data_IF_388774882068
#
_entry.id   IF_388774882068
#
_cell.length_a   1.000
_cell.length_b   1.000
_cell.length_c   1.000
_cell.angle_alpha   90.00
_cell.angle_beta   90.00
_cell.angle_gamma   90.00
#
_symmetry.space_group_name_H-M   'P 1'
#
loop_
_entity.id
_entity.type
_entity.pdbx_description
1 polymer ?
#
# COMPACT_ATOMS: atom_id res chain seq x y z
N UNK A 1 -17.98 51.71 -50.59
CA UNK A 1 -18.13 51.28 -49.28
C UNK A 1 -17.69 50.20 -49.66
N UNK A 2 -16.49 48.99 -49.51
CA UNK A 2 -15.97 47.78 -49.48
C UNK A 2 -15.74 47.17 -48.29
N UNK A 3 -16.55 46.29 -48.13
CA UNK A 3 -16.61 45.55 -46.69
C UNK A 3 -15.58 44.68 -46.99
N UNK A 4 -14.71 44.34 -46.11
CA UNK A 4 -13.05 43.37 -45.79
C UNK A 4 -13.98 42.06 -44.99
N UNK A 5 -13.48 41.04 -45.44
CA UNK A 5 -14.18 39.95 -44.51
C UNK A 5 -12.98 39.84 -43.57
N UNK A 6 -13.29 39.95 -42.25
CA UNK A 6 -12.72 39.48 -41.13
C UNK A 6 -12.22 37.12 -40.98
N UNK A 7 -11.02 37.44 -40.99
CA UNK A 7 -10.85 35.94 -40.98
C UNK A 7 -10.39 36.20 -39.38
N UNK A 8 -11.11 34.53 -38.65
CA UNK A 8 -10.39 34.28 -37.19
C UNK A 8 -9.26 33.65 -37.14
N UNK A 9 -8.50 34.41 -36.39
CA UNK A 9 -7.48 33.77 -35.94
C UNK A 9 -7.62 32.42 -34.68
N UNK A 10 -7.45 31.58 -35.25
CA UNK A 10 -7.47 29.93 -34.30
C UNK A 10 -6.29 30.04 -33.59
N UNK A 11 -5.97 30.47 -32.85
CA UNK A 11 -4.56 29.78 -31.15
C UNK A 11 -4.82 28.61 -31.03
N UNK A 12 -3.69 27.65 -31.54
CA UNK A 12 -3.46 26.28 -31.35
C UNK A 12 -2.64 26.48 -29.99
N UNK A 13 -3.50 26.58 -28.87
CA UNK A 13 -2.66 25.67 -27.41
C UNK A 13 -2.13 24.54 -27.59
N UNK A 14 -0.64 24.85 -27.42
CA UNK A 14 0.61 23.64 -27.26
C UNK A 14 0.18 23.32 -25.91
N UNK A 15 -0.30 22.08 -25.67
CA UNK A 15 -0.51 21.23 -24.37
C UNK A 15 1.19 20.79 -24.90
N UNK A 16 1.65 21.18 -23.72
CA UNK A 16 3.26 20.79 -23.74
C UNK A 16 2.82 18.95 -22.59
N UNK A 17 3.17 18.22 -22.89
CA UNK A 17 3.01 16.81 -22.16
C UNK A 17 4.34 16.77 -21.71
N UNK A 18 4.54 16.95 -20.56
CA UNK A 18 5.59 16.90 -19.64
C UNK A 18 5.74 15.15 -19.72
N UNK A 19 6.37 14.85 -20.88
CA UNK A 19 7.45 13.29 -20.81
C UNK A 19 7.89 12.97 -19.28
N UNK A 20 7.21 11.88 -18.76
CA UNK A 20 7.73 11.44 -17.67
C UNK A 20 8.61 10.70 -18.05
N UNK A 21 9.86 10.37 -17.03
CA UNK A 21 10.81 9.22 -17.60
C UNK A 21 9.96 7.74 -17.48
N UNK A 22 9.76 6.65 -18.52
CA UNK A 22 9.46 5.70 -17.98
C UNK A 22 9.60 4.71 -17.39
N UNK A 23 10.74 4.93 -16.65
CA UNK A 23 11.35 3.66 -15.65
C UNK A 23 10.38 3.85 -13.98
N UNK A 24 9.80 5.33 -13.83
CA UNK A 24 8.84 5.50 -12.40
C UNK A 24 7.71 5.43 -12.60
N UNK A 25 7.08 5.39 -13.94
CA UNK A 25 5.28 4.98 -13.91
C UNK A 25 5.33 3.60 -13.59
N UNK A 26 3.70 4.18 -12.86
CA UNK A 26 3.46 2.12 -12.75
C UNK A 26 3.17 1.00 -13.97
N UNK A 27 3.24 -0.15 -13.87
CA UNK A 27 3.42 -1.03 -14.76
C UNK A 27 1.84 -1.16 -15.60
N UNK A 28 1.49 -1.44 -16.21
CA UNK A 28 0.13 -1.48 -17.04
C UNK A 28 -0.75 -2.56 -16.22
N UNK A 29 -2.23 -2.66 -15.82
CA UNK A 29 -2.85 -3.38 -15.30
C UNK A 29 -2.77 -4.85 -15.89
N UNK A 30 -2.29 -5.38 -15.53
CA UNK A 30 -2.99 -7.41 -16.45
C UNK A 30 -4.04 -7.60 -16.32
N UNK A 31 -4.61 -8.22 -17.53
CA UNK A 31 -5.77 -8.18 -17.83
C UNK A 31 -6.54 -9.61 -16.84
N UNK A 32 -5.03 -10.58 -16.12
CA UNK A 32 -5.99 -11.52 -15.66
C UNK A 32 -5.47 -11.61 -14.01
N UNK A 33 -5.86 -9.95 -13.83
CA UNK A 33 -5.90 -10.06 -12.19
C UNK A 33 -7.03 -10.55 -12.25
N UNK A 34 -7.15 -10.74 -10.75
CA UNK A 34 -8.32 -11.75 -10.07
C UNK A 34 -8.78 -10.51 -8.76
N UNK A 35 -10.02 -10.29 -8.81
CA UNK A 35 -10.61 -9.46 -7.39
C UNK A 35 -10.77 -10.45 -6.82
N UNK A 36 -10.27 -10.00 -5.40
CA UNK A 36 -10.32 -10.66 -4.04
C UNK A 36 -11.33 -10.16 -3.16
N UNK A 37 -12.20 -9.19 -3.72
CA UNK A 37 -13.31 -8.31 -2.24
C UNK A 37 -14.06 -7.90 -4.00
N UNK A 38 -15.20 -8.96 -3.27
CA UNK A 38 -16.38 -9.01 -3.60
C UNK A 38 -17.52 -7.84 -4.25
N UNK A 39 -17.21 -6.68 -3.30
CA UNK A 39 -17.72 -5.15 -2.86
C UNK A 39 -19.23 -5.63 -1.86
N UNK A 40 -19.43 -6.83 -1.64
CA UNK A 40 -20.84 -6.83 -0.65
C UNK A 40 -20.07 -7.13 0.24
N UNK A 41 -19.36 -8.05 1.04
CA UNK A 41 -19.31 -8.97 1.70
C UNK A 41 -17.88 -9.50 2.26
N UNK A 42 -17.37 -10.13 3.68
CA UNK A 42 -16.33 -10.07 4.03
C UNK A 42 -16.00 -11.85 3.46
N UNK A 43 -16.69 -12.68 2.52
CA UNK A 43 -16.73 -13.75 2.13
C UNK A 43 -15.29 -13.88 1.62
N UNK A 44 -14.20 -14.59 1.81
CA UNK A 44 -13.01 -15.16 1.65
C UNK A 44 -12.05 -14.41 2.79
N UNK A 45 -12.43 -13.62 3.84
CA UNK A 45 -11.48 -12.26 4.47
C UNK A 45 -11.95 -13.27 6.02
N UNK A 46 -11.15 -12.83 7.23
CA UNK A 46 -11.19 -13.14 8.12
C UNK A 46 -10.49 -12.27 9.32
N UNK A 47 -11.85 -11.57 9.82
CA UNK A 47 -10.75 -10.39 11.03
C UNK A 47 -11.79 -10.34 11.94
N UNK A 48 -12.16 -9.61 12.89
CA UNK A 48 -12.95 -9.26 14.29
C UNK A 48 -14.27 -8.63 13.74
N UNK A 49 -15.05 -9.39 13.87
CA UNK A 49 -16.39 -8.83 13.04
C UNK A 49 -17.29 -7.67 13.56
N UNK A 50 -16.59 -7.43 15.33
CA UNK A 50 -17.15 -6.25 16.21
C UNK A 50 -16.28 -4.79 14.91
N UNK A 51 -15.26 -5.10 14.46
CA UNK A 51 -14.45 -4.21 13.99
C UNK A 51 -14.05 -3.91 12.32
N UNK A 52 -14.61 -4.93 11.54
CA UNK A 52 -14.09 -4.98 10.26
C UNK A 52 -16.06 -5.55 9.54
N UNK A 53 -16.14 -4.85 8.57
CA UNK A 53 -17.74 -4.81 8.00
C UNK A 53 -17.58 -4.24 6.86
N UNK A 54 -18.44 -4.56 5.40
CA UNK A 54 -18.46 -3.57 4.51
C UNK A 54 -19.38 -2.48 4.59
N UNK A 55 -19.20 -1.55 3.62
CA UNK A 55 -20.03 -0.33 3.63
C UNK A 55 -19.79 0.50 2.90
N UNK A 56 -21.01 0.78 2.05
CA UNK A 56 -21.27 1.26 0.21
C UNK A 56 -20.26 0.57 -0.97
N UNK A 57 -19.91 -0.56 -0.68
CA UNK A 57 -19.48 -1.63 -1.40
C UNK A 57 -17.71 -1.36 -1.20
N UNK A 58 -17.34 -0.84 0.06
CA UNK A 58 -16.04 -0.99 0.40
C UNK A 58 -15.67 -1.85 1.83
N UNK A 59 -14.35 -2.29 2.23
CA UNK A 59 -13.99 -3.37 3.44
C UNK A 59 -13.94 -1.87 4.46
N UNK A 60 -14.62 -1.54 5.54
CA UNK A 60 -14.08 -0.80 6.58
C UNK A 60 -14.03 -1.08 7.74
N UNK A 61 -13.18 -0.61 8.39
CA UNK A 61 -12.77 -1.09 9.35
C UNK A 61 -12.74 0.15 10.29
N UNK A 62 -13.15 -0.01 11.52
CA UNK A 62 -13.37 1.12 12.65
C UNK A 62 -13.17 0.74 14.06
N UNK A 63 -12.43 1.11 14.85
CA UNK A 63 -12.07 1.18 15.99
C UNK A 63 -12.42 2.57 17.28
N UNK A 64 -13.47 2.28 17.95
CA UNK A 64 -13.97 3.73 18.63
C UNK A 64 -13.46 3.50 20.54
N UNK A 65 -14.04 4.00 21.17
CA UNK A 65 -13.40 4.26 22.50
C UNK A 65 -14.57 2.99 22.72
N UNK A 66 -15.46 2.60 22.62
CA UNK A 66 -16.25 1.37 23.18
C UNK A 66 -15.87 -0.12 22.24
N UNK A 67 -15.29 0.35 21.40
CA UNK A 67 -14.74 -0.61 20.75
C UNK A 67 -13.42 -0.96 20.02
N UNK A 68 -12.81 -0.98 21.21
CA UNK A 68 -11.11 -1.28 21.02
C UNK A 68 -10.65 -2.35 20.38
N UNK A 69 -9.85 -2.44 19.62
CA UNK A 69 -8.92 -3.72 19.42
C UNK A 69 -8.21 -3.79 20.19
N UNK A 70 -7.81 -5.43 21.26
CA UNK A 70 -6.50 -5.59 21.98
C UNK A 70 -5.33 -6.09 21.31
N UNK A 71 -4.75 -4.79 20.67
CA UNK A 71 -3.36 -4.93 20.06
C UNK A 71 -3.76 -4.95 18.73
N UNK A 72 -2.90 -5.08 18.07
CA UNK A 72 -3.10 -4.48 16.78
C UNK A 72 -3.66 -5.74 16.02
N UNK A 73 -4.65 -5.65 15.08
CA UNK A 73 -5.32 -6.95 14.65
C UNK A 73 -5.92 -6.56 12.66
N UNK A 74 -6.48 -7.82 12.35
CA UNK A 74 -6.25 -7.64 10.99
C UNK A 74 -7.38 -8.75 9.83
N UNK A 75 -7.58 -7.87 8.97
CA UNK A 75 -8.11 -8.88 8.73
C UNK A 75 -7.47 -9.45 7.48
N UNK A 76 -7.72 -10.86 7.29
CA UNK A 76 -7.04 -11.70 6.61
C UNK A 76 -7.55 -12.37 5.22
N UNK A 77 -6.60 -12.29 4.43
CA UNK A 77 -7.17 -13.09 3.07
C UNK A 77 -6.98 -14.63 3.06
N UNK A 78 -8.23 -15.41 3.24
CA UNK A 78 -7.77 -16.81 3.31
C UNK A 78 -8.07 -17.72 2.17
N UNK A 79 -8.19 -17.18 0.93
CA UNK A 79 -8.47 -17.90 0.04
C UNK A 79 -7.08 -17.70 -1.14
N UNK A 80 -5.77 -17.38 -0.34
CA UNK A 80 -4.74 -17.19 -0.99
C UNK A 80 -3.54 -17.03 -0.23
N UNK A 81 -2.25 -16.73 -0.93
CA UNK A 81 -1.37 -16.32 -0.48
C UNK A 81 -0.44 -15.11 -1.03
N UNK A 82 0.74 -14.55 -0.54
CA UNK A 82 1.49 -13.89 -1.60
C UNK A 82 2.81 -14.65 -1.45
N UNK A 83 3.58 -14.66 -2.62
CA UNK A 83 4.56 -15.43 -2.81
C UNK A 83 5.44 -14.27 -4.05
N UNK A 84 5.27 -14.67 -5.22
CA UNK A 84 6.02 -13.53 -6.25
C UNK A 84 4.31 -12.72 -6.72
N UNK A 85 4.37 -11.87 -6.65
CA UNK A 85 2.76 -11.12 -6.79
C UNK A 85 2.80 -10.14 -7.67
N UNK A 86 1.73 -9.37 -7.80
CA UNK A 86 1.53 -7.83 -7.79
C UNK A 86 -0.04 -7.71 -7.21
N UNK A 87 -0.18 -7.18 -6.37
CA UNK A 87 -1.38 -6.70 -5.86
C UNK A 87 -1.38 -4.92 -5.76
N UNK A 88 -3.06 -4.94 -6.22
CA UNK A 88 -3.36 -3.48 -6.27
C UNK A 88 -4.59 -3.29 -5.31
N UNK A 89 -4.89 -2.11 -5.38
CA UNK A 89 -6.20 -1.45 -4.10
C UNK A 89 -6.18 -0.06 -4.03
N UNK A 90 -6.84 0.50 -3.56
CA UNK A 90 -6.92 1.96 -3.22
C UNK A 90 -7.57 1.46 -1.91
N UNK A 91 -6.60 2.57 -1.05
CA UNK A 91 -7.24 2.93 0.70
C UNK A 91 -7.40 4.30 0.66
N UNK A 92 -7.72 4.90 1.79
CA UNK A 92 -8.22 5.98 2.49
C UNK A 92 -7.89 5.88 4.06
N UNK A 93 -7.43 6.64 4.87
CA UNK A 93 -7.45 6.02 6.35
C UNK A 93 -8.16 7.76 7.31
N UNK A 94 -8.34 7.50 8.42
CA UNK A 94 -7.98 9.18 8.93
C UNK A 94 -6.86 9.50 9.35
N UNK A 95 -6.18 10.54 10.16
CA UNK A 95 -5.02 11.29 10.87
C UNK A 95 -4.56 10.47 12.07
N UNK A 96 -5.52 9.77 12.34
CA UNK A 96 -5.31 9.77 13.66
C UNK A 96 -4.41 8.47 14.47
N UNK A 97 -4.24 7.69 13.47
CA UNK A 97 -3.84 6.02 13.68
C UNK A 97 -2.96 5.96 12.35
N UNK A 98 -2.44 5.04 12.36
CA UNK A 98 -1.50 4.36 10.88
C UNK A 98 -2.71 2.92 10.85
N UNK A 99 -2.47 2.69 9.22
CA UNK A 99 -2.83 1.23 8.88
C UNK A 99 -1.86 0.57 7.92
N UNK A 100 -2.08 -0.66 7.66
CA UNK A 100 -1.19 -1.22 6.68
C UNK A 100 -1.88 -2.26 5.79
N UNK A 101 -0.88 -2.74 5.14
CA UNK A 101 -1.29 -3.70 4.31
C UNK A 101 -0.07 -4.79 4.21
N UNK A 102 -0.52 -5.92 5.01
CA UNK A 102 0.41 -7.23 5.19
C UNK A 102 0.60 -7.89 3.93
N UNK A 103 1.91 -8.08 3.66
CA UNK A 103 2.03 -8.91 2.59
C UNK A 103 3.17 -10.23 2.93
N UNK A 104 3.24 -11.25 2.41
CA UNK A 104 4.31 -12.71 2.63
C UNK A 104 4.64 -12.42 4.31
N UNK A 105 3.22 -12.13 4.91
CA UNK A 105 3.32 -12.35 6.34
C UNK A 105 2.86 -13.52 6.65
N UNK A 106 3.05 -13.89 8.32
CA UNK A 106 2.66 -14.99 9.29
C UNK A 106 1.40 -14.51 9.62
N UNK A 107 0.71 -15.76 9.60
CA UNK A 107 -0.86 -15.29 11.18
C UNK A 107 -0.43 -15.95 12.48
N UNK A 108 -0.47 -15.26 13.43
CA UNK A 108 0.19 -15.83 14.80
C UNK A 108 -0.89 -16.57 15.31
N UNK A 109 -0.40 -17.72 15.73
CA UNK A 109 -1.61 -18.40 16.52
C UNK A 109 -1.22 -19.38 17.53
N UNK A 110 0.07 -19.30 17.63
CA UNK A 110 0.44 -19.93 18.97
C UNK A 110 1.38 -18.43 19.44
N UNK A 111 1.71 -18.89 21.26
CA UNK A 111 2.15 -17.94 21.95
C UNK A 111 2.12 -17.04 22.57
N UNK A 112 0.01 -16.85 23.22
CA UNK A 112 -0.63 -16.07 23.51
C UNK A 112 -0.67 -15.12 22.47
N UNK A 113 -0.89 -14.67 21.41
CA UNK A 113 -1.13 -13.44 21.08
C UNK A 113 -2.37 -12.63 21.39
N UNK A 114 -2.15 -11.06 21.28
CA UNK A 114 -3.51 -10.91 22.33
C UNK A 114 -4.57 -10.93 22.07
N UNK A 115 -4.98 -10.97 20.45
CA UNK A 115 -6.31 -11.18 19.37
C UNK A 115 -5.14 -12.38 18.49
N UNK A 116 -6.80 -13.65 17.98
CA UNK A 116 -6.97 -14.55 17.57
C UNK A 116 -6.27 -14.11 15.70
N UNK A 117 -6.58 -12.50 15.54
CA UNK A 117 -5.80 -11.89 14.07
C UNK A 117 -4.24 -11.05 14.05
N UNK A 118 -3.53 -11.56 14.90
CA UNK A 118 -2.33 -11.06 15.49
C UNK A 118 -1.34 -11.41 13.79
N UNK A 119 -1.12 -10.58 12.95
CA UNK A 119 -0.10 -10.86 11.46
C UNK A 119 1.30 -10.52 12.12
N UNK A 120 2.00 -10.93 11.49
CA UNK A 120 3.49 -10.34 11.26
C UNK A 120 4.06 -10.73 9.84
N UNK A 121 5.10 -9.81 9.97
CA UNK A 121 6.16 -9.76 8.29
C UNK A 121 5.66 -8.56 7.72
N UNK A 122 6.08 -8.21 6.16
CA UNK A 122 5.71 -7.25 5.35
C UNK A 122 4.95 -6.47 5.28
N UNK A 123 4.84 -5.03 6.03
CA UNK A 123 3.66 -4.15 5.90
C UNK A 123 3.93 -3.18 5.02
N UNK A 124 3.23 -2.83 4.10
CA UNK A 124 2.74 -1.39 3.34
C UNK A 124 2.37 -0.60 4.15
N UNK A 125 3.25 0.32 5.00
CA UNK A 125 2.64 1.59 5.77
C UNK A 125 1.95 2.47 5.36
N UNK A 126 0.35 2.36 6.17
CA UNK A 126 -0.74 3.40 5.75
C UNK A 126 -0.35 4.57 6.70
N UNK A 127 -0.38 5.87 6.19
CA UNK A 127 -0.65 7.19 6.77
C UNK A 127 -1.59 8.30 6.28
N UNK A 128 -2.42 8.93 6.97
CA UNK A 128 -3.00 10.23 6.13
C UNK A 128 -2.05 11.18 6.23
N UNK A 129 -1.18 11.34 6.01
CA UNK A 129 -0.07 12.67 6.92
C UNK A 129 0.98 13.02 5.04
N UNK A 130 0.93 14.31 4.99
CA UNK A 130 2.56 14.60 3.93
C UNK A 130 3.49 14.62 4.34
N UNK A 131 3.88 14.50 5.79
CA UNK A 131 5.66 14.52 6.00
C UNK A 131 6.09 14.07 6.22
N UNK A 132 7.44 13.96 5.52
CA UNK A 132 8.52 12.80 5.63
C UNK A 132 9.10 12.94 6.47
N UNK A 133 9.56 11.59 7.15
CA UNK A 133 9.89 10.30 6.12
C UNK A 133 8.69 9.26 6.44
N UNK A 134 7.44 10.13 7.72
CA UNK A 134 6.37 9.64 8.08
C UNK A 134 5.62 9.29 7.30
N UNK A 135 5.70 8.61 5.79
CA UNK A 135 4.52 8.74 4.97
C UNK A 135 3.53 7.56 4.96
N UNK A 136 2.45 7.38 4.18
CA UNK A 136 2.25 5.92 3.52
C UNK A 136 3.03 5.85 2.76
N UNK A 137 3.45 4.22 2.55
CA UNK A 137 4.56 3.64 1.61
C UNK A 137 5.70 2.94 2.22
N UNK A 138 6.13 3.17 3.44
CA UNK A 138 7.40 2.30 3.14
C UNK A 138 6.92 1.23 4.06
N UNK A 139 7.99 0.23 3.85
CA UNK A 139 8.07 -1.33 3.94
C UNK A 139 8.36 -1.01 6.00
N UNK A 140 7.25 -1.81 6.54
CA UNK A 140 7.92 -2.17 7.95
C UNK A 140 7.37 -3.41 8.46
N UNK A 141 8.47 -4.05 9.48
CA UNK A 141 8.67 -5.47 9.76
C UNK A 141 7.73 -5.50 10.85
N UNK A 142 6.59 -5.40 10.59
CA UNK A 142 5.27 -5.89 11.75
C UNK A 142 5.61 -6.84 12.85
N UNK A 143 6.13 -6.67 13.67
CA UNK A 143 6.37 -7.57 15.06
C UNK A 143 7.23 -8.33 15.00
N UNK A 144 8.41 -7.93 14.09
CA UNK A 144 9.90 -7.75 13.60
C UNK A 144 10.90 -7.20 14.09
N UNK A 145 12.14 -7.58 14.11
CA UNK A 145 13.26 -6.63 14.64
C UNK A 145 13.71 -5.55 13.62
N UNK A 146 13.55 -5.72 12.55
CA UNK A 146 14.07 -4.27 11.79
C UNK A 146 13.20 -3.22 11.81
N UNK A 147 12.02 -2.90 12.36
CA UNK A 147 10.88 -1.68 12.50
C UNK A 147 11.05 -1.26 10.66
N UNK A 148 11.71 -0.17 10.57
CA UNK A 148 11.36 0.50 9.21
C UNK A 148 12.62 0.22 8.21
N UNK A 149 12.45 -0.77 7.17
CA UNK A 149 13.17 -1.90 6.49
C UNK A 149 13.40 -0.72 5.18
N UNK A 150 12.73 -0.35 4.71
CA UNK A 150 12.72 0.92 3.31
C UNK A 150 12.15 1.92 3.34
N UNK A 151 12.36 3.02 3.38
CA UNK A 151 11.71 4.61 3.32
C UNK A 151 10.98 5.10 1.51
N UNK A 152 9.64 5.74 1.98
CA UNK A 152 9.28 6.20 0.87
C UNK A 152 10.76 7.53 -0.17
N UNK A 153 10.91 7.08 -1.51
CA UNK A 153 11.80 7.97 -2.07
C UNK A 153 12.96 7.11 -2.23
N UNK A 154 13.42 6.02 -1.19
CA UNK A 154 14.33 4.66 -1.69
C UNK A 154 14.54 3.79 -2.11
N UNK A 155 15.65 3.80 -3.31
CA UNK A 155 15.83 2.72 -3.57
C UNK A 155 16.89 2.27 -2.86
N UNK A 156 16.88 0.72 -2.18
CA UNK A 156 17.80 -0.19 -1.47
C UNK A 156 18.18 -1.04 -1.08
N UNK A 157 18.64 -1.89 -0.53
CA UNK A 157 18.86 -3.10 -0.55
C UNK A 157 19.33 -3.58 1.14
N UNK A 158 19.29 -4.45 1.86
CA UNK A 158 19.55 -5.46 2.97
C UNK A 158 20.60 -6.50 2.64
N UNK A 159 22.10 -6.60 3.09
CA UNK A 159 22.31 -7.93 2.49
C UNK A 159 22.47 -8.65 3.80
N UNK A 160 23.70 -9.89 2.97
CA UNK A 160 23.34 -10.70 4.12
C UNK A 160 23.77 -10.98 5.15
N UNK A 161 24.38 -9.85 5.71
CA UNK A 161 25.23 -9.70 7.10
C UNK A 161 24.33 -8.12 7.75
N UNK A 162 23.39 -7.93 6.98
CA UNK A 162 22.00 -7.59 7.45
C UNK A 162 22.29 -5.85 7.73
N UNK A 163 23.51 -5.21 6.62
CA UNK A 163 23.51 -3.99 6.75
C UNK A 163 22.50 -3.67 5.19
N UNK A 164 22.12 -2.41 5.55
CA UNK A 164 21.18 -1.57 4.53
C UNK A 164 22.01 -0.80 3.60
N UNK A 165 21.96 -0.86 2.56
CA UNK A 165 22.56 0.31 1.51
C UNK A 165 21.26 1.10 0.79
N UNK A 166 20.91 2.47 0.92
CA UNK A 166 20.44 3.17 0.01
C UNK A 166 20.43 4.51 -0.75
N UNK A 167 19.92 4.50 -1.72
CA UNK A 167 19.98 6.22 -1.97
C UNK A 167 17.99 6.36 -2.32
N UNK A 168 18.38 7.89 -2.24
CA UNK A 168 16.89 8.90 -2.04
C UNK A 168 17.11 9.45 -3.43
N UNK A 169 16.55 8.78 -4.28
CA UNK A 169 16.46 9.76 -5.42
C UNK A 169 14.83 8.81 -5.86
N UNK A 170 13.79 8.71 -5.56
CA UNK A 170 12.56 7.83 -6.14
C UNK A 170 11.86 9.18 -6.27
N UNK A 171 11.58 9.85 -4.72
CA UNK A 171 10.54 10.63 -4.62
C UNK A 171 10.69 11.64 -3.42
N UNK A 172 10.72 12.93 -3.71
CA UNK A 172 11.04 14.24 -2.44
C UNK A 172 9.77 14.33 -1.68
N UNK A 173 9.94 15.51 -1.03
CA UNK A 173 9.00 15.87 0.02
C UNK A 173 7.97 16.38 -1.33
N UNK A 174 8.24 17.29 -2.00
CA UNK A 174 7.39 18.65 -3.50
C UNK A 174 6.55 17.32 -4.05
N UNK A 175 7.73 15.86 -4.74
CA UNK A 175 6.61 15.15 -5.50
C UNK A 175 5.52 14.43 -4.40
N UNK A 176 6.27 14.24 -3.30
CA UNK A 176 5.30 13.55 -2.57
C UNK A 176 4.12 14.37 -2.09
N UNK A 177 4.06 16.00 -1.57
CA UNK A 177 2.90 16.62 -1.93
C UNK A 177 2.15 16.84 -2.52
N UNK A 178 2.76 16.42 -4.58
CA UNK A 178 1.75 16.52 -5.12
C UNK A 178 0.86 15.25 -5.37
N UNK A 179 1.66 14.55 -5.38
CA UNK A 179 1.22 12.56 -5.38
C UNK A 179 0.28 12.43 -4.37
N UNK A 180 0.35 12.45 -3.06
CA UNK A 180 -0.36 11.85 -2.06
C UNK A 180 -2.17 12.53 -1.81
N UNK A 181 -3.28 12.36 -1.95
CA UNK A 181 -4.18 12.58 -1.41
C UNK A 181 -4.30 12.64 -0.28
N UNK A 182 -4.70 13.48 0.94
CA UNK A 182 -4.54 13.59 2.17
C UNK A 182 -6.73 13.90 1.89
N UNK A 183 -7.17 12.54 3.21
CA UNK A 183 -8.26 12.64 3.04
C UNK A 183 -9.58 11.98 2.25
N UNK A 184 -8.59 11.66 1.25
CA UNK A 184 -9.34 10.75 0.03
C UNK A 184 -8.55 9.77 -0.73
N UNK A 185 -9.21 8.92 -1.40
CA UNK A 185 -8.59 7.15 -2.40
C UNK A 185 -7.60 7.75 -2.68
N UNK A 186 -6.22 6.97 -2.37
CA UNK A 186 -5.13 7.02 -2.92
C UNK A 186 -4.85 5.05 -3.20
N UNK A 187 -4.31 4.90 -4.70
CA UNK A 187 -4.20 4.35 -5.31
C UNK A 187 -2.65 3.20 -4.91
N UNK A 188 -2.97 1.69 -4.63
CA UNK A 188 -1.48 1.74 -4.05
C UNK A 188 -1.07 0.24 -5.21
N UNK A 189 -0.21 -0.12 -5.91
CA UNK A 189 0.18 -1.60 -6.42
C UNK A 189 1.51 -1.57 -5.55
N UNK A 190 1.68 -3.26 -5.06
CA UNK A 190 2.52 -3.49 -4.23
C UNK A 190 3.25 -4.74 -5.12
N UNK A 191 4.05 -4.86 -5.82
CA UNK A 191 5.13 -6.05 -6.67
C UNK A 191 6.24 -6.82 -5.70
N UNK A 192 6.69 -7.93 -5.66
CA UNK A 192 7.28 -8.13 -4.95
C UNK A 192 7.26 -9.54 -6.21
N UNK A 193 8.76 -9.90 -6.19
CA UNK A 193 8.93 -11.19 -7.26
C UNK A 193 10.65 -11.21 -6.58
N UNK A 194 10.93 -12.80 -6.35
CA UNK A 194 12.07 -13.11 -5.21
C UNK A 194 12.58 -11.91 -4.41
N UNK A 195 13.25 -12.07 -4.10
CA UNK A 195 13.77 -10.96 -3.25
C UNK A 195 13.45 -9.31 -3.92
N UNK A 196 13.19 -9.25 -4.61
CA UNK A 196 12.74 -7.53 -5.06
C UNK A 196 11.39 -6.98 -4.85
N UNK A 197 11.24 -6.14 -4.13
CA UNK A 197 9.70 -5.35 -3.54
C UNK A 197 10.03 -3.94 -4.41
N UNK A 198 8.59 -3.41 -4.93
CA UNK A 198 8.72 -1.65 -5.13
C UNK A 198 7.01 -1.94 -4.71
N UNK A 199 6.54 -0.59 -4.58
CA UNK A 199 5.68 0.37 -4.34
C UNK A 199 5.34 0.99 -5.15
N UNK A 200 4.43 1.20 -5.01
CA UNK A 200 3.79 2.48 -6.16
C UNK A 200 2.24 2.71 -5.76
N UNK A 201 2.75 4.60 -5.44
CA UNK A 201 1.33 5.15 -5.10
C UNK A 201 1.13 6.14 -6.05
N UNK A 202 -0.14 5.88 -6.53
CA UNK A 202 -1.42 6.78 -7.82
C UNK A 202 -0.35 6.80 -8.81
N UNK A 203 0.11 5.86 -8.86
CA UNK A 203 0.97 5.45 -10.41
C UNK A 203 2.59 5.80 -10.21
N UNK A 204 2.74 5.80 -9.10
CA UNK A 204 4.54 6.93 -9.31
C UNK A 204 4.69 5.33 -8.37
N UNK A 205 6.60 4.89 -8.78
CA UNK A 205 7.54 4.40 -7.64
C UNK A 205 7.86 5.26 -7.32
N UNK A 206 7.22 4.67 -5.72
CA UNK A 206 7.97 5.32 -4.42
C UNK A 206 8.93 4.65 -3.90
N UNK A 207 8.92 3.34 -3.78
CA UNK A 207 9.92 2.11 -3.33
C UNK A 207 10.60 1.13 -4.19
N UNK A 208 11.88 1.34 -3.94
CA UNK A 208 12.04 -0.13 -5.19
C UNK A 208 13.63 -0.75 -3.71
N UNK A 209 12.99 -1.90 -3.12
CA UNK A 209 13.36 -2.52 -2.18
C UNK A 209 14.43 -4.05 -2.81
N UNK A 210 15.26 -4.64 -2.74
CA UNK A 210 16.20 -5.68 -2.28
C UNK A 210 16.27 -6.52 -1.15
N UNK A 211 15.85 -6.93 -0.47
CA UNK A 211 15.78 -7.58 0.51
C UNK A 211 16.70 -9.48 0.47
N UNK A 212 18.07 -8.94 0.17
CA UNK A 212 19.24 -10.33 0.63
C UNK A 212 19.36 -10.99 1.79
N UNK A 213 19.27 -10.50 2.66
CA UNK A 213 19.68 -10.65 4.08
C UNK A 213 18.39 -12.58 4.10
N UNK A 214 19.20 -13.73 4.35
CA UNK A 214 18.85 -14.90 4.15
C UNK A 214 18.18 -15.58 5.28
N UNK A 215 18.29 -14.73 6.28
CA UNK A 215 17.51 -15.00 8.09
C UNK A 215 16.25 -14.42 8.18
N UNK A 216 16.12 -13.47 7.51
CA UNK A 216 14.77 -12.08 7.48
C UNK A 216 14.00 -11.72 6.34
N UNK A 217 14.82 -12.35 5.18
CA UNK A 217 13.70 -12.09 4.06
C UNK A 217 12.22 -13.00 3.86
N UNK A 218 11.13 -12.42 3.67
CA UNK A 218 10.33 -12.83 3.15
C UNK A 218 9.73 -13.53 1.66
N UNK A 219 9.66 -14.52 1.59
CA UNK A 219 9.24 -14.80 0.15
C UNK A 219 8.08 -15.31 0.08
N UNK A 220 6.91 -16.01 1.10
CA UNK A 220 5.50 -16.04 0.93
C UNK A 220 5.12 -16.02 1.96
N UNK A 221 3.86 -16.27 2.12
CA UNK A 221 2.88 -15.88 3.18
C UNK A 221 1.43 -15.32 2.88
N UNK A 222 0.59 -14.82 4.15
CA UNK A 222 -0.86 -14.42 3.69
C UNK A 222 -0.67 -12.47 3.65
N UNK A 223 -2.06 -12.30 2.86
CA UNK A 223 -2.25 -10.96 2.91
C UNK A 223 -2.99 -10.51 4.07
N UNK A 224 -3.00 -9.53 4.87
CA UNK A 224 -3.84 -8.80 5.31
C UNK A 224 -4.01 -7.48 5.38
N UNK A 225 -5.17 -6.55 5.77
CA UNK A 225 -5.52 -4.82 6.17
C UNK A 225 -4.98 -4.82 7.87
N UNK A 226 -4.53 -4.03 8.41
CA UNK A 226 -4.49 -3.81 9.69
C UNK A 226 -5.34 -2.56 10.17
N UNK A 227 -6.27 -2.64 11.78
CA UNK A 227 -6.22 -2.07 12.07
C UNK A 227 -5.14 -1.79 13.48
N UNK A 228 -4.99 -0.47 13.43
CA UNK A 228 -3.72 -0.16 14.80
C UNK A 228 -4.09 -0.02 15.65
N UNK A 229 -3.98 -0.56 17.10
CA UNK A 229 -4.30 -0.71 18.25
C UNK A 229 -3.93 1.11 19.18
N UNK A 230 -4.80 1.07 20.45
CA UNK A 230 -4.46 2.55 20.45
C UNK A 230 -5.82 3.94 20.08
N UNK A 231 -5.44 4.63 19.68
CA UNK A 231 -6.55 5.92 19.25
C UNK A 231 -7.26 5.14 18.16
N UNK A 232 -8.79 5.75 18.76
CA UNK A 232 -9.76 5.51 17.61
C UNK A 232 -9.50 6.08 16.50
N UNK A 233 -9.42 5.35 15.24
CA UNK A 233 -9.23 5.18 14.08
C UNK A 233 -10.13 4.31 13.14
N UNK A 234 -10.18 4.43 11.58
CA UNK A 234 -10.56 3.87 10.64
C UNK A 234 -9.95 3.85 9.08
N UNK A 235 -9.97 2.82 8.45
CA UNK A 235 -9.32 2.47 7.09
C UNK A 235 -10.70 1.97 6.06
N UNK A 236 -10.22 2.52 5.07
CA UNK A 236 -11.09 1.29 3.80
C UNK A 236 -10.46 1.54 3.22
N UNK A 237 -10.68 0.48 2.28
CA UNK A 237 -10.34 -0.78 1.15
C UNK A 237 -11.03 -0.69 0.18
N UNK A 238 -10.87 -0.82 -1.16
CA UNK A 238 -11.38 -1.24 -2.20
C UNK A 238 -10.70 -1.27 -3.71
N UNK A 239 -11.47 -1.94 -4.31
CA UNK A 239 -10.44 -2.47 -6.15
C UNK A 239 -9.64 -3.58 -5.52
N UNK A 240 -9.87 -4.06 -4.58
CA UNK A 240 -8.83 -5.33 -4.25
C UNK A 240 -8.34 -6.47 -5.15
N UNK A 241 -7.44 -6.51 -5.92
CA UNK A 241 -7.10 -7.33 -6.79
C UNK A 241 -5.75 -7.68 -7.09
N UNK A 242 -5.01 -9.09 -7.24
CA UNK A 242 -4.04 -9.68 -7.44
C UNK A 242 -3.51 -10.55 -8.53
N UNK A 243 -2.71 -10.58 -8.71
CA UNK A 243 -2.59 -11.53 -9.91
C UNK A 243 -0.62 -12.17 -9.55
N UNK A 244 -0.40 -13.93 -9.71
CA UNK A 244 0.75 -14.05 -9.58
C UNK A 244 1.48 -13.74 -10.47
N UNK A 245 2.89 -13.22 -10.16
CA UNK A 245 3.89 -13.25 -11.22
C UNK A 245 4.44 -14.64 -11.91
N UNK A 246 5.11 -14.61 -12.92
CA UNK A 246 5.88 -15.81 -13.87
C UNK A 246 7.52 -15.23 -13.76
#
# INVERSE_FOLDING_TARGET
MKRFPYAPMIAAALLLAASFSSGDDAPAEDPGMVKIFNGKDLTGWDGDPRLWSVKDGVIHGETTEANVADGNTFLIWKDGKTTDFELRLSFRCNATNNSGIQYRSKHITEGKPRNQWVVRGYQHELRNEKTFPNISGFIYDEGGKRGRICLVGEKGSWDKDGKKTESKDLVDQETWNSLFRVDDWNDVIIRAKGNHIQHYLNGRLILDFHDNDPSLALTDGILALQLHAGKPMWAEFRDIRIIALK
#
